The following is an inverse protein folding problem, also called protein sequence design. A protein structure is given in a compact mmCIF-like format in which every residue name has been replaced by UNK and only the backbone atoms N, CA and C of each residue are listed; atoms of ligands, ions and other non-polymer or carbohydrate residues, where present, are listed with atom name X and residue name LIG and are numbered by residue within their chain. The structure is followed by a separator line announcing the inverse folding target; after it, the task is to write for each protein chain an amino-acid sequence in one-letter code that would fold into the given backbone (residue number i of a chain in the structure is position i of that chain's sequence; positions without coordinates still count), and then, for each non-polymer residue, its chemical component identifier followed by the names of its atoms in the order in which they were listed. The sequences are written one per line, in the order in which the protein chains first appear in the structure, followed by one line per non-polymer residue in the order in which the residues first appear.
data_IF_079082671187
#
_entry.id   IF_079082671187
#
_cell.length_a   1.000
_cell.length_b   1.000
_cell.length_c   1.000
_cell.angle_alpha   90.00
_cell.angle_beta   90.00
_cell.angle_gamma   90.00
#
_symmetry.space_group_name_H-M   'P 1'
#
loop_
_entity.id
_entity.type
_entity.pdbx_description
1 polymer ?
#
# COMPACT_ATOMS: atom_id res chain seq x y z
N UNK A 1 21.71 -29.90 14.91
CA UNK A 1 21.01 -28.59 14.77
C UNK A 1 20.48 -28.15 15.83
N UNK A 2 21.49 -27.51 16.61
CA UNK A 2 20.68 -26.33 18.05
C UNK A 2 19.61 -25.38 16.89
N UNK A 3 18.21 -25.68 17.70
CA UNK A 3 17.01 -24.98 17.65
C UNK A 3 17.35 -23.82 18.82
N UNK A 4 18.08 -22.53 18.09
CA UNK A 4 18.15 -21.16 18.97
C UNK A 4 17.01 -21.04 19.58
N UNK A 5 16.13 -20.63 20.73
CA UNK A 5 14.70 -20.60 21.12
C UNK A 5 14.49 -18.74 20.82
N UNK A 6 15.75 -18.27 20.54
CA UNK A 6 15.41 -16.70 20.82
C UNK A 6 15.53 -15.89 19.12
N UNK A 7 14.71 -16.44 18.19
CA UNK A 7 14.44 -16.50 16.58
C UNK A 7 13.13 -15.21 16.74
N UNK A 8 13.67 -14.08 17.32
CA UNK A 8 12.97 -13.07 17.60
C UNK A 8 11.95 -12.81 16.20
N UNK A 9 10.58 -12.74 16.02
CA UNK A 9 10.17 -12.54 14.66
C UNK A 9 10.19 -10.56 14.92
N UNK A 10 10.66 -10.51 13.61
CA UNK A 10 10.59 -9.09 12.91
C UNK A 10 9.58 -8.56 13.24
N UNK A 11 9.34 -7.01 14.09
CA UNK A 11 8.20 -6.00 13.76
C UNK A 11 7.82 -5.47 12.47
N UNK A 12 8.85 -5.30 11.75
CA UNK A 12 8.48 -4.40 10.50
C UNK A 12 7.36 -5.12 9.28
N UNK A 13 7.37 -6.34 9.51
CA UNK A 13 5.82 -6.89 8.46
C UNK A 13 4.77 -5.82 8.95
N UNK A 14 4.39 -5.97 10.29
CA UNK A 14 3.16 -5.60 11.29
C UNK A 14 3.12 -4.37 10.90
N UNK A 15 4.20 -3.71 11.04
CA UNK A 15 4.11 -1.68 10.60
C UNK A 15 3.78 -1.73 9.20
N UNK A 16 3.95 -2.68 8.09
CA UNK A 16 3.95 -2.25 6.97
C UNK A 16 2.29 -2.63 6.66
N UNK A 17 1.94 -3.86 7.19
CA UNK A 17 0.97 -4.65 6.50
C UNK A 17 -0.61 -3.01 7.43
N UNK A 18 -0.19 -2.64 8.76
CA UNK A 18 -0.82 -1.37 9.55
C UNK A 18 -0.74 -0.55 8.39
N UNK A 19 0.28 0.08 8.29
CA UNK A 19 0.60 0.89 7.10
C UNK A 19 -0.30 0.54 5.76
N UNK A 20 -0.72 -0.22 5.03
CA UNK A 20 -1.06 -0.71 3.80
C UNK A 20 -2.86 -0.88 4.27
N UNK A 21 -3.19 -1.14 5.45
CA UNK A 21 -4.50 -1.39 5.87
C UNK A 21 -5.00 0.10 5.92
N UNK A 22 -4.00 1.22 6.47
CA UNK A 22 -4.26 2.71 6.51
C UNK A 22 -4.17 2.96 4.90
N UNK A 23 -3.48 2.89 3.83
CA UNK A 23 -3.51 3.17 2.35
C UNK A 23 -5.19 2.82 1.72
N UNK A 24 -5.68 1.94 2.40
CA UNK A 24 -6.41 1.09 1.78
C UNK A 24 -7.93 1.71 2.11
N UNK A 25 -7.73 2.37 2.84
CA UNK A 25 -9.14 3.82 3.07
C UNK A 25 -8.43 5.06 2.14
N UNK A 26 -7.56 5.49 1.61
CA UNK A 26 -6.95 6.87 0.77
C UNK A 26 -7.65 5.72 -0.42
N UNK A 27 -7.36 4.87 -0.84
CA UNK A 27 -8.02 4.19 -2.37
C UNK A 27 -9.42 4.04 -2.21
N UNK A 28 -9.77 3.47 -1.21
CA UNK A 28 -11.25 3.31 -1.35
C UNK A 28 -12.32 4.73 -1.26
N UNK A 29 -11.89 5.71 -0.77
CA UNK A 29 -12.27 7.13 -0.48
C UNK A 29 -12.02 7.73 -1.93
N UNK A 30 -11.21 7.03 -2.89
CA UNK A 30 -10.85 8.13 -3.74
C UNK A 30 -12.18 8.46 -4.79
N UNK A 31 -13.23 7.58 -4.43
CA UNK A 31 -14.61 7.32 -5.50
C UNK A 31 -15.20 8.72 -4.88
N UNK A 32 -14.76 9.84 -4.01
CA UNK A 32 -15.68 10.94 -3.91
C UNK A 32 -15.05 12.49 -4.55
N UNK A 33 -13.76 11.64 -5.38
CA UNK A 33 -12.79 12.77 -5.74
C UNK A 33 -12.63 12.22 -7.15
N UNK A 34 -12.75 11.09 -7.57
CA UNK A 34 -12.04 10.84 -8.89
C UNK A 34 -13.44 9.42 -9.49
N UNK A 35 -13.09 9.41 -10.79
CA UNK A 35 -14.17 8.52 -11.41
C UNK A 35 -14.37 7.07 -11.30
N UNK A 36 -15.38 6.80 -11.03
CA UNK A 36 -15.37 5.25 -10.98
C UNK A 36 -14.40 3.57 -11.43
N UNK A 37 -14.10 4.25 -12.94
CA UNK A 37 -13.14 3.74 -13.13
C UNK A 37 -11.66 3.65 -13.08
N UNK A 38 -11.41 5.01 -12.05
CA UNK A 38 -9.68 5.72 -11.45
C UNK A 38 -10.02 4.63 -10.44
N UNK A 39 -10.53 4.74 -9.76
CA UNK A 39 -10.81 3.82 -8.16
C UNK A 39 -10.67 2.20 -8.28
N UNK A 40 -11.42 1.58 -9.30
CA UNK A 40 -10.92 0.22 -9.26
C UNK A 40 -9.50 0.01 -9.82
N UNK A 41 -8.93 0.93 -11.50
CA UNK A 41 -7.28 0.76 -11.33
C UNK A 41 -6.23 1.26 -10.18
N UNK A 42 -7.01 2.21 -9.16
CA UNK A 42 -6.64 2.34 -7.81
C UNK A 42 -6.57 1.27 -7.21
N UNK A 43 -8.00 0.20 -6.51
CA UNK A 43 -7.98 -0.71 -5.74
C UNK A 43 -7.03 -1.32 -6.59
N UNK A 44 -7.02 -1.84 -7.91
CA UNK A 44 -6.24 -2.89 -8.14
C UNK A 44 -4.50 -3.05 -8.16
N UNK A 45 -4.32 -1.21 -8.58
CA UNK A 45 -2.73 -1.20 -7.73
C UNK A 45 -2.54 -1.78 -6.24
N UNK A 46 -3.47 -1.34 -5.29
CA UNK A 46 -3.24 -1.89 -4.15
C UNK A 46 -3.54 -2.99 -3.42
N UNK A 47 -4.37 -3.62 -4.66
CA UNK A 47 -4.07 -5.47 -4.25
C UNK A 47 -2.75 -5.62 -4.84
N UNK A 48 -1.99 -5.59 -5.86
CA UNK A 48 -0.81 -5.62 -6.26
C UNK A 48 0.08 -5.52 -4.87
N UNK A 49 0.29 -3.91 -4.61
CA UNK A 49 1.13 -3.76 -3.77
C UNK A 49 0.86 -4.28 -2.59
N UNK A 50 -0.18 -5.14 -2.02
CA UNK A 50 -0.90 -5.83 -0.84
C UNK A 50 -0.06 -7.48 -0.90
N UNK A 51 -0.26 -7.84 -2.06
CA UNK A 51 0.54 -9.05 -2.85
C UNK A 51 1.58 -9.01 -2.51
N UNK A 52 2.58 -7.54 -3.10
CA UNK A 52 4.09 -7.47 -2.91
C UNK A 52 4.18 -7.82 -1.44
N UNK A 53 3.54 -6.97 -0.81
CA UNK A 53 3.93 -6.72 1.13
C UNK A 53 3.97 -8.27 1.41
N UNK A 54 3.04 -9.18 1.25
CA UNK A 54 2.82 -10.78 1.73
C UNK A 54 3.96 -11.19 1.35
N UNK A 55 3.93 -11.07 -0.18
CA UNK A 55 5.21 -11.89 -0.50
C UNK A 55 6.63 -11.71 -0.28
N UNK A 56 6.65 -10.19 0.66
CA UNK A 56 7.98 -10.46 1.20
C UNK A 56 8.36 -10.17 2.87
N UNK A 57 6.92 -10.03 3.39
CA UNK A 57 6.78 -10.76 4.76
C UNK A 57 7.68 -11.46 5.22
N UNK A 58 8.14 -12.68 4.88
CA UNK A 58 9.30 -13.44 5.12
C UNK A 58 10.79 -13.32 4.12
N UNK A 59 10.83 -13.43 3.13
CA UNK A 59 12.27 -13.06 2.44
C UNK A 59 12.61 -11.56 2.69
N UNK A 60 11.83 -10.46 3.05
CA UNK A 60 12.42 -8.98 3.20
C UNK A 60 11.58 -8.27 4.06
N UNK A 61 11.79 -9.02 5.43
CA UNK A 61 10.64 -7.82 6.18
C UNK A 61 10.74 -6.54 6.69
N UNK A 62 11.94 -5.93 6.57
CA UNK A 62 12.25 -4.44 6.58
C UNK A 62 11.74 -3.47 5.68
N UNK A 63 11.61 -4.44 4.37
CA UNK A 63 11.02 -3.75 3.02
C UNK A 63 9.57 -3.02 3.02
N UNK A 64 8.70 -4.45 4.00
CA UNK A 64 7.24 -3.95 3.51
C UNK A 64 6.78 -2.87 4.43
N UNK A 65 7.79 -2.31 5.15
CA UNK A 65 6.80 -0.82 5.28
C UNK A 65 7.44 0.27 4.15
N UNK A 66 8.10 0.14 3.49
CA UNK A 66 8.51 0.65 1.91
C UNK A 66 7.39 0.81 1.06
N UNK A 67 6.88 -0.44 0.78
CA UNK A 67 5.64 -1.24 -0.10
C UNK A 67 4.50 0.18 0.23
N UNK A 68 3.77 0.51 1.88
CA UNK A 68 3.35 1.28 2.54
C UNK A 68 3.10 2.75 2.21
N UNK A 69 4.22 2.88 2.48
CA UNK A 69 5.23 4.32 2.05
C UNK A 69 4.63 4.52 0.46
N UNK A 70 5.36 3.89 -0.15
CA UNK A 70 4.96 3.56 -2.19
C UNK A 70 3.69 4.20 -2.18
N UNK A 71 2.92 3.04 -1.54
CA UNK A 71 1.52 2.99 -2.18
C UNK A 71 0.74 4.42 -1.97
N UNK A 72 0.74 5.04 -0.45
CA UNK A 72 0.70 6.48 -0.18
C UNK A 72 1.19 7.30 -1.06
N UNK A 73 2.71 7.64 -1.78
CA UNK A 73 2.70 8.50 -2.34
C UNK A 73 2.35 8.23 -3.72
N UNK A 74 2.26 7.01 -4.31
CA UNK A 74 1.62 6.80 -5.80
C UNK A 74 0.37 7.35 -5.27
N UNK A 75 -0.24 7.09 -4.52
CA UNK A 75 -2.04 7.73 -4.65
C UNK A 75 -1.80 8.89 -4.80
N UNK A 76 -1.01 10.02 -3.68
CA UNK A 76 -1.49 11.27 -3.80
C UNK A 76 -0.75 11.79 -5.09
N UNK A 77 0.52 11.12 -5.95
CA UNK A 77 0.55 11.68 -7.19
C UNK A 77 -0.52 11.20 -8.22
N UNK A 78 -0.83 10.12 -8.45
CA UNK A 78 -2.42 9.88 -9.02
C UNK A 78 -3.70 10.78 -8.90
N UNK A 79 -3.69 11.11 -7.77
CA UNK A 79 -5.09 12.00 -7.37
C UNK A 79 -4.65 13.21 -7.38
N UNK A 80 -3.59 13.76 -7.46
CA UNK A 80 -3.84 15.01 -8.00
C UNK A 80 -3.53 15.43 -9.29
N UNK A 81 -2.55 14.33 -10.05
CA UNK A 81 -2.84 14.39 -11.25
C UNK A 81 -3.96 14.46 -12.27
N UNK A 82 -5.01 13.46 -11.44
CA UNK A 82 -6.23 13.50 -11.99
C UNK A 82 -6.82 14.64 -11.69
N UNK A 83 -6.48 15.56 -10.74
CA UNK A 83 -7.37 16.79 -10.30
C UNK A 83 -6.77 17.91 -11.17
N UNK A 84 -5.40 17.81 -11.91
CA UNK A 84 -4.91 19.08 -12.42
C UNK A 84 -4.32 18.74 -13.73
N UNK A 85 -4.97 17.53 -14.40
CA UNK A 85 -4.77 17.58 -15.81
C UNK A 85 -6.23 16.71 -16.48
N UNK A 86 -6.37 15.79 -15.71
CA UNK A 86 -8.14 15.11 -15.94
C UNK A 86 -9.52 15.54 -15.16
N UNK A 87 -9.44 16.51 -14.61
CA UNK A 87 -10.37 17.37 -14.17
C UNK A 87 -11.71 16.47 -12.91
N UNK A 88 -10.94 15.58 -12.94
CA UNK A 88 -11.08 15.01 -11.14
C UNK A 88 -11.22 16.39 -10.27
N UNK A 89 -12.48 15.93 -9.47
CA UNK A 89 -12.65 16.84 -8.16
C UNK A 89 -11.83 17.00 -6.36
N UNK A 90 -10.72 16.57 -6.90
CA UNK A 90 -9.56 16.05 -6.38
C UNK A 90 -8.61 17.27 -5.35
#
# INVERSE_FOLDING_TARGET
MTTDPTRRASPWPFVGMAGMACAFFLYAASGLVAPWWAVALLLVVWVLLLVVACAWWTPRPRWVPGVAVFAVVLWFAVVTAGGAWLGWTA
#
